data_IF_540070567920
#
_entry.id   IF_540070567920
#
_cell.length_a   1.000
_cell.length_b   1.000
_cell.length_c   1.000
_cell.angle_alpha   90.00
_cell.angle_beta   90.00
_cell.angle_gamma   90.00
#
_symmetry.space_group_name_H-M   'P 1'
#
loop_
_entity.id
_entity.type
_entity.pdbx_description
1 polymer ?
#
# COMPACT_ATOMS: atom_id res chain seq x y z
N UNK A 1 -12.73 12.89 1.17
CA UNK A 1 -11.40 12.47 1.13
C UNK A 1 -11.03 12.92 -0.46
N UNK A 2 -9.74 13.15 -0.63
CA UNK A 2 -10.04 12.81 -2.42
C UNK A 2 -8.01 12.44 -2.37
N UNK A 3 -8.06 11.54 -2.47
CA UNK A 3 -7.09 10.41 -2.19
C UNK A 3 -6.31 9.66 -3.46
N UNK A 4 -5.66 10.08 -3.96
CA UNK A 4 -5.28 10.31 -5.31
C UNK A 4 -3.57 9.00 -5.34
N UNK A 5 -3.54 8.21 -6.45
CA UNK A 5 -2.32 7.21 -6.23
C UNK A 5 -1.47 7.68 -7.14
N UNK A 6 0.01 8.29 -6.56
CA UNK A 6 0.68 8.40 -7.27
C UNK A 6 1.79 7.50 -7.69
N UNK A 7 1.95 6.96 -8.59
CA UNK A 7 3.29 6.07 -9.22
C UNK A 7 4.62 6.52 -8.88
N UNK A 8 5.70 6.23 -8.12
CA UNK A 8 6.72 6.72 -8.12
C UNK A 8 7.91 5.81 -8.35
N UNK A 9 9.17 5.82 -8.78
CA UNK A 9 10.20 4.97 -9.08
C UNK A 9 11.01 5.32 -7.95
N UNK A 10 11.40 4.54 -7.39
CA UNK A 10 11.96 4.59 -5.72
C UNK A 10 13.61 4.10 -6.29
N UNK A 11 14.84 5.09 -7.10
CA UNK A 11 15.90 4.92 -7.41
C UNK A 11 16.86 4.14 -6.79
N UNK A 12 16.75 4.75 -5.26
CA UNK A 12 17.77 4.16 -4.02
C UNK A 12 17.29 2.93 -4.12
N UNK A 13 16.01 2.06 -4.48
CA UNK A 13 15.83 0.89 -3.50
C UNK A 13 15.34 0.05 -5.58
N UNK A 14 16.72 0.28 -6.22
CA UNK A 14 17.45 -0.28 -7.58
C UNK A 14 15.62 -0.49 -8.66
N UNK A 15 15.23 0.65 -8.37
CA UNK A 15 14.00 1.70 -9.65
C UNK A 15 12.63 0.68 -8.89
N UNK A 16 12.35 0.64 -7.29
CA UNK A 16 11.18 -0.03 -7.49
C UNK A 16 10.25 0.94 -7.33
N UNK A 17 9.04 0.11 -7.95
CA UNK A 17 8.00 0.75 -8.50
C UNK A 17 7.03 0.77 -7.15
N UNK A 18 6.73 2.19 -6.36
CA UNK A 18 5.92 2.13 -5.36
C UNK A 18 4.51 3.21 -5.85
N UNK A 19 3.87 3.03 -4.90
CA UNK A 19 2.31 3.68 -5.60
C UNK A 19 2.11 4.75 -3.74
N UNK A 20 2.38 5.76 -4.07
CA UNK A 20 1.97 6.36 -2.97
C UNK A 20 0.65 6.89 -2.81
N UNK A 21 0.06 6.87 -1.67
CA UNK A 21 -1.28 7.28 -1.57
C UNK A 21 -1.64 8.85 -0.93
N UNK A 22 -1.59 9.81 -2.16
CA UNK A 22 -1.69 11.55 -1.90
C UNK A 22 -2.15 11.86 -1.24
N UNK A 23 -2.76 12.75 0.05
CA UNK A 23 -3.49 12.69 0.57
C UNK A 23 -4.49 12.09 1.60
N UNK A 24 -3.55 10.94 2.18
CA UNK A 24 -3.54 10.33 2.87
C UNK A 24 -2.31 9.32 4.13
N UNK A 25 -1.84 11.02 4.74
CA UNK A 25 -0.73 10.48 5.57
C UNK A 25 -0.41 9.99 7.05
N UNK A 26 -2.06 9.41 7.32
CA UNK A 26 -1.74 9.04 8.78
C UNK A 26 -1.03 8.15 8.87
N UNK A 27 -0.83 8.02 10.86
CA UNK A 27 -0.01 6.86 10.88
C UNK A 27 -0.14 5.82 10.89
N UNK A 28 -1.80 5.38 11.04
CA UNK A 28 -2.55 4.09 10.82
C UNK A 28 -3.80 3.95 9.41
N UNK A 29 -2.96 4.47 9.09
CA UNK A 29 -3.55 4.44 7.79
C UNK A 29 -3.05 3.44 7.32
N UNK A 30 -1.82 2.73 7.08
CA UNK A 30 -1.96 0.83 6.43
C UNK A 30 -2.26 0.17 7.08
N UNK A 31 -2.91 0.34 8.36
CA UNK A 31 -3.98 -0.51 9.58
C UNK A 31 -5.75 -0.81 8.39
N UNK A 32 -5.50 0.54 8.31
CA UNK A 32 -6.94 0.24 7.26
C UNK A 32 -6.48 -0.14 6.01
N UNK A 33 -5.89 0.52 5.07
CA UNK A 33 -5.47 -0.36 4.15
C UNK A 33 -5.35 -2.18 4.17
N UNK A 34 -4.56 -2.58 5.41
CA UNK A 34 -4.39 -4.17 5.64
C UNK A 34 -6.02 -4.87 5.40
N UNK A 35 -7.15 -3.78 6.44
CA UNK A 35 -8.33 -4.54 6.61
C UNK A 35 -8.87 -4.92 5.50
N UNK A 36 -8.60 -3.84 4.37
CA UNK A 36 -9.24 -3.98 2.81
C UNK A 36 -8.50 -4.73 1.77
N UNK A 37 -6.74 -5.42 1.98
CA UNK A 37 -6.77 -6.68 1.51
C UNK A 37 -6.86 -7.46 1.99
N UNK A 38 -7.38 -7.90 3.54
CA UNK A 38 -8.10 -8.79 4.06
C UNK A 38 -9.47 -9.17 3.38
N UNK A 39 -10.31 -8.75 4.04
CA UNK A 39 -11.41 -8.74 3.31
C UNK A 39 -12.32 -8.61 2.09
N UNK A 40 -11.39 -7.80 1.18
CA UNK A 40 -11.72 -7.46 -0.13
C UNK A 40 -11.21 -8.57 -1.44
N UNK A 41 -9.91 -9.13 -0.73
CA UNK A 41 -8.80 -9.74 -1.87
C UNK A 41 -8.24 -10.87 -1.18
N UNK A 42 -8.69 -11.18 0.21
CA UNK A 42 -8.44 -12.30 0.84
C UNK A 42 -7.02 -13.05 0.88
N UNK A 43 -6.27 -12.01 1.57
CA UNK A 43 -5.18 -11.58 1.80
C UNK A 43 -5.12 -11.56 3.22
N UNK A 44 -3.65 -12.30 3.75
CA UNK A 44 -3.48 -12.69 5.15
C UNK A 44 -1.92 -11.29 5.45
N UNK A 45 -2.39 -10.82 6.69
CA UNK A 45 -0.77 -10.28 7.15
C UNK A 45 0.24 -11.18 7.87
N UNK A 46 1.31 -11.74 7.17
CA UNK A 46 2.72 -12.30 7.21
C UNK A 46 3.76 -11.92 8.02
N UNK A 47 3.50 -10.30 8.38
CA UNK A 47 4.68 -9.68 9.35
C UNK A 47 4.48 -7.90 9.48
N UNK A 48 4.08 -7.80 10.87
CA UNK A 48 4.15 -6.31 11.18
C UNK A 48 5.33 -5.50 11.87
N UNK A 49 6.14 -4.73 11.11
CA UNK A 49 7.24 -4.19 11.85
C UNK A 49 6.75 -3.21 12.57
N UNK A 50 6.89 -2.18 13.76
CA UNK A 50 6.92 -1.35 13.87
C UNK A 50 7.94 0.08 14.54
N UNK A 51 8.62 0.73 13.87
CA UNK A 51 9.43 1.10 13.91
C UNK A 51 9.53 2.90 14.59
N UNK A 52 10.08 3.40 14.83
CA UNK A 52 10.09 5.14 15.11
C UNK A 52 9.73 6.16 14.27
N UNK A 53 10.18 6.01 12.89
CA UNK A 53 9.64 6.76 12.12
C UNK A 53 9.14 5.90 11.03
N UNK A 54 8.63 4.64 10.78
CA UNK A 54 8.18 4.30 10.15
C UNK A 54 7.20 2.66 10.30
N UNK A 55 6.56 2.67 10.01
CA UNK A 55 5.38 0.92 10.08
C UNK A 55 5.03 0.22 9.28
N UNK A 56 5.43 -0.70 8.65
CA UNK A 56 5.36 -1.69 7.62
C UNK A 56 4.31 -3.07 8.00
N UNK A 57 3.92 -3.21 7.15
CA UNK A 57 2.84 -4.34 7.63
C UNK A 57 2.71 -5.26 5.55
N UNK A 58 3.17 -6.74 6.25
CA UNK A 58 3.55 -7.76 4.61
C UNK A 58 2.13 -8.41 4.39
N UNK A 59 1.28 -8.38 3.17
CA UNK A 59 0.32 -9.11 3.16
C UNK A 59 0.68 -10.00 2.01
N UNK A 60 0.06 -11.11 1.89
CA UNK A 60 0.64 -11.87 1.03
C UNK A 60 -0.77 -13.13 0.84
N UNK A 61 -0.99 -13.43 -0.69
CA UNK A 61 -1.66 -14.29 -1.39
C UNK A 61 -1.41 -15.24 -2.09
N UNK A 62 -1.55 -16.56 -2.51
CA UNK A 62 -1.07 -17.38 -3.84
C UNK A 62 0.54 -16.11 -4.62
N UNK A 63 1.03 -16.08 -3.85
CA UNK A 63 2.09 -15.73 -4.52
C UNK A 63 2.49 -14.31 -4.94
N UNK A 64 1.53 -13.56 -4.36
CA UNK A 64 1.64 -11.93 -4.11
C UNK A 64 1.71 -11.77 -2.63
N UNK A 65 2.98 -10.71 -2.75
CA UNK A 65 3.04 -9.90 -1.63
C UNK A 65 3.05 -8.72 -1.63
N UNK A 66 2.60 -7.56 -0.65
CA UNK A 66 2.57 -6.39 -1.01
C UNK A 66 3.12 -6.19 0.40
N UNK A 67 3.83 -4.72 0.47
CA UNK A 67 4.18 -3.76 1.18
C UNK A 67 3.30 -2.64 1.72
N UNK A 68 2.91 -2.70 2.64
CA UNK A 68 1.98 -1.52 3.37
C UNK A 68 2.64 -0.77 3.93
N UNK A 69 3.26 1.04 3.66
CA UNK A 69 4.87 1.53 4.35
C UNK A 69 3.66 2.51 4.94
N UNK A 70 3.57 3.21 6.16
CA UNK A 70 3.78 4.60 6.32
C UNK A 70 5.54 5.00 6.89
N UNK A 71 5.44 6.53 6.67
CA UNK A 71 6.66 6.59 6.90
C UNK A 71 6.18 7.83 7.10
N UNK A 72 7.30 8.85 8.21
CA UNK A 72 7.25 10.19 8.74
C UNK A 72 7.01 11.24 7.77
N UNK A 73 8.30 10.93 6.69
CA UNK A 73 8.62 12.29 5.93
C UNK A 73 7.05 11.88 4.44
N UNK A 74 6.80 10.68 3.61
CA UNK A 74 6.14 10.73 3.24
C UNK A 74 4.80 9.82 3.08
N UNK A 75 4.65 9.90 4.27
CA UNK A 75 3.02 9.09 4.71
C UNK A 75 2.92 7.64 4.18
N UNK A 76 1.48 7.33 3.15
CA UNK A 76 1.25 5.62 3.07
C UNK A 76 2.12 6.05 1.65
N UNK A 77 2.69 4.27 1.49
CA UNK A 77 2.82 4.11 0.45
C UNK A 77 2.85 2.40 0.54
N UNK A 78 2.23 1.83 -1.02
CA UNK A 78 2.31 0.30 -1.09
C UNK A 78 3.42 -0.13 -2.62
N UNK A 79 3.94 -1.04 -2.08
CA UNK A 79 4.55 -1.58 -2.85
C UNK A 79 5.11 -3.68 -3.56
N UNK A 80 4.57 -4.04 -4.54
CA UNK A 80 5.03 -5.20 -4.84
C UNK A 80 6.80 -5.78 -4.03
N UNK A 81 6.35 -6.66 -3.23
CA UNK A 81 7.99 -7.44 -3.61
C UNK A 81 8.04 -7.51 -4.77
N UNK A 82 7.37 -8.26 -5.58
CA UNK A 82 7.69 -8.99 -7.03
C UNK A 82 7.52 -7.55 -7.52
N UNK A 83 8.55 -7.17 -8.79
CA UNK A 83 8.69 -6.07 -9.32
C UNK A 83 8.60 -6.38 -11.06
N UNK A 84 8.02 -7.70 -11.30
CA UNK A 84 7.74 -7.75 -12.73
C UNK A 84 5.94 -6.84 -13.14
N UNK A 85 6.10 -6.73 -14.42
CA UNK A 85 4.64 -6.31 -14.89
C UNK A 85 3.46 -6.35 -14.06
N UNK A 86 2.72 -7.85 -14.08
CA UNK A 86 1.88 -8.42 -13.91
C UNK A 86 1.30 -7.98 -12.12
N UNK A 87 2.54 -8.26 -11.31
CA UNK A 87 2.48 -8.12 -9.87
C UNK A 87 2.10 -6.55 -9.56
N UNK A 88 2.97 -5.83 -10.47
CA UNK A 88 2.74 -4.18 -9.95
C UNK A 88 1.47 -3.42 -10.54
N UNK A 89 0.78 -4.16 -11.95
CA UNK A 89 -0.45 -3.68 -11.97
C UNK A 89 -1.25 -4.21 -11.53
N UNK A 90 -1.87 -6.06 -10.98
CA UNK A 90 -2.44 -5.99 -10.16
C UNK A 90 -2.61 -5.39 -8.81
N UNK A 91 -1.76 -5.13 -8.01
CA UNK A 91 -1.50 -3.87 -6.85
C UNK A 91 -2.09 -2.89 -7.34
N UNK A 92 -1.93 -2.06 -8.58
CA UNK A 92 -2.16 -0.58 -9.04
C UNK A 92 -3.90 -1.33 -8.89
N UNK A 93 -4.23 -1.96 -9.76
CA UNK A 93 -6.18 -2.06 -9.79
C UNK A 93 -6.56 -2.20 -8.58
N UNK A 94 -5.86 -3.27 -7.54
CA UNK A 94 -6.51 -3.60 -6.26
C UNK A 94 -6.39 -2.11 -5.44
N UNK A 95 -5.36 -1.03 -5.59
CA UNK A 95 -5.48 0.19 -4.77
C UNK A 95 -6.41 0.73 -5.24
N UNK A 96 -6.58 0.80 -6.45
CA UNK A 96 -7.58 2.08 -7.42
C UNK A 96 -9.18 1.81 -6.73
N UNK A 97 -9.47 0.60 -6.33
CA UNK A 97 -10.36 -0.27 -5.82
C UNK A 97 -10.63 0.32 -4.09
N UNK A 98 -9.47 0.09 -3.56
CA UNK A 98 -9.57 0.45 -1.84
C UNK A 98 -10.20 1.99 -2.14
N UNK A 99 -9.25 2.75 -3.13
CA UNK A 99 -9.09 4.53 -2.63
C UNK A 99 -10.45 4.95 -3.19
N UNK A 100 -11.17 4.33 -4.08
CA UNK A 100 -12.24 4.58 -4.59
C UNK A 100 -13.69 4.71 -3.41
N UNK A 101 -12.77 3.11 -2.48
CA UNK A 101 -13.99 2.87 -1.60
C UNK A 101 -13.74 3.93 -0.25
N UNK A 102 -12.55 4.51 -0.08
CA UNK A 102 -12.31 5.14 0.89
C UNK A 102 -12.60 6.58 0.56
N UNK A 103 -12.79 6.97 -0.80
CA UNK A 103 -13.24 8.46 -0.84
C UNK A 103 -14.43 8.49 -1.23
N UNK A 104 -15.33 7.53 -0.90
CA UNK A 104 -16.64 7.50 -0.90
C UNK A 104 -17.25 7.39 0.84
N UNK A 105 -16.32 6.95 1.21
CA UNK A 105 -16.94 6.49 2.84
C UNK A 105 -16.67 7.93 3.40
N UNK A 106 -15.31 8.78 3.45
CA UNK A 106 -15.24 10.23 4.19
C UNK A 106 -15.52 11.12 3.19
N UNK A 107 -16.22 12.10 3.24
CA UNK A 107 -16.58 13.22 2.19
C UNK A 107 -15.87 14.11 2.15
#
# INVERSE_FOLDING_TARGET
>A
MNIQIIKHINVEENNRIEFLLHNYDYIDGNDIILKFFEEEFKMEMSEKIEGLFSNIIKVRNNGDEYNLVWHEDVGNYVFSTKQDEKSITDLEKRLELIVDKLNRIIP
#
